data_IF_726202402292
#
_entry.id   IF_726202402292
#
_cell.length_a   1.000
_cell.length_b   1.000
_cell.length_c   1.000
_cell.angle_alpha   90.00
_cell.angle_beta   90.00
_cell.angle_gamma   90.00
#
_symmetry.space_group_name_H-M   'P 1'
#
loop_
_entity.id
_entity.type
_entity.pdbx_description
1 polymer ?
#
# COMPACT_ATOMS: atom_id res chain seq x y z
N UNK A 1 -2.38 0.70 -30.02
CA UNK A 1 -2.76 1.73 -29.02
C UNK A 1 -3.94 2.20 -28.52
N UNK A 2 -4.84 1.65 -28.47
CA UNK A 2 -6.34 1.01 -27.85
C UNK A 2 -6.13 1.12 -26.26
N UNK A 3 -4.99 -0.57 -25.96
CA UNK A 3 -4.74 -0.28 -24.28
C UNK A 3 -5.11 0.62 -23.88
N UNK A 4 -3.76 1.77 -24.15
CA UNK A 4 -3.51 3.01 -23.36
C UNK A 4 -4.34 3.28 -22.80
N UNK A 5 -5.16 3.87 -24.30
CA UNK A 5 -7.01 4.99 -23.83
C UNK A 5 -7.42 4.50 -22.83
N UNK A 6 -7.85 3.63 -22.95
CA UNK A 6 -8.37 2.00 -21.72
C UNK A 6 -7.67 2.54 -20.28
N UNK A 7 -6.34 2.49 -20.44
CA UNK A 7 -5.84 2.32 -18.89
C UNK A 7 -5.73 4.29 -18.39
N UNK A 8 -5.47 5.39 -19.72
CA UNK A 8 -5.94 6.82 -19.28
C UNK A 8 -7.42 7.24 -18.51
N UNK A 9 -8.15 6.32 -19.04
CA UNK A 9 -9.56 6.59 -18.57
C UNK A 9 -10.17 5.58 -17.19
N UNK A 10 -8.94 4.54 -16.78
CA UNK A 10 -9.34 4.12 -15.80
C UNK A 10 -8.70 4.51 -14.55
N UNK A 11 -7.68 5.50 -15.05
CA UNK A 11 -6.84 6.26 -13.94
C UNK A 11 -7.52 7.59 -13.88
N UNK A 12 -7.95 8.17 -14.62
CA UNK A 12 -9.23 9.23 -13.87
C UNK A 12 -10.41 8.53 -13.20
N UNK A 13 -11.11 7.80 -13.58
CA UNK A 13 -12.24 7.14 -12.98
C UNK A 13 -11.96 7.00 -11.62
N UNK A 14 -10.67 5.90 -11.12
CA UNK A 14 -10.17 5.81 -9.94
C UNK A 14 -9.86 6.58 -9.37
N UNK A 15 -9.59 7.71 -10.09
CA UNK A 15 -9.25 8.84 -8.81
C UNK A 15 -10.45 9.86 -8.58
N UNK A 16 -11.45 9.60 -9.20
CA UNK A 16 -12.54 10.56 -9.08
C UNK A 16 -13.38 9.59 -7.93
N UNK A 17 -13.83 7.83 -8.14
CA UNK A 17 -13.95 7.25 -7.53
C UNK A 17 -13.58 7.28 -5.89
N UNK A 18 -11.88 7.17 -5.95
CA UNK A 18 -11.01 7.45 -4.67
C UNK A 18 -11.55 9.03 -3.68
N UNK A 19 -12.04 9.64 -4.50
CA UNK A 19 -12.73 11.50 -3.87
C UNK A 19 -13.82 11.21 -3.61
N UNK A 20 -14.33 10.76 -4.22
CA UNK A 20 -16.23 10.92 -3.52
C UNK A 20 -16.18 9.64 -2.61
N UNK A 21 -14.95 8.56 -2.67
CA UNK A 21 -15.36 7.47 -0.84
C UNK A 21 -14.60 8.14 0.12
N UNK A 22 -13.48 8.66 -0.31
CA UNK A 22 -12.87 9.53 0.66
C UNK A 22 -13.85 10.94 1.86
N UNK A 23 -14.07 11.70 0.95
CA UNK A 23 -15.47 12.55 0.81
C UNK A 23 -16.96 11.63 2.10
N UNK A 24 -16.86 10.69 1.62
CA UNK A 24 -18.20 10.14 2.64
C UNK A 24 -17.43 8.93 3.53
N UNK A 25 -16.81 8.88 3.67
CA UNK A 25 -15.92 8.29 4.48
C UNK A 25 -16.07 8.62 6.33
N UNK A 26 -16.43 7.84 6.95
CA UNK A 26 -15.65 8.03 8.55
C UNK A 26 -14.21 7.59 8.82
N UNK A 27 -12.96 8.50 8.90
CA UNK A 27 -12.32 8.33 9.42
C UNK A 27 -11.53 7.58 10.35
N UNK A 28 -12.48 7.38 11.23
CA UNK A 28 -12.31 6.63 12.43
C UNK A 28 -12.32 5.28 12.21
N UNK A 29 -13.32 4.62 11.17
CA UNK A 29 -13.85 3.34 10.76
C UNK A 29 -13.26 2.81 9.47
N UNK A 30 -12.28 3.56 8.73
CA UNK A 30 -11.95 3.12 7.45
C UNK A 30 -11.31 3.50 6.88
N UNK A 31 -10.18 3.04 6.69
CA UNK A 31 -8.68 3.72 6.03
C UNK A 31 -8.97 4.61 5.07
N UNK A 32 -8.40 5.67 4.95
CA UNK A 32 -8.24 6.48 3.26
C UNK A 32 -7.96 5.03 2.23
N UNK A 33 -9.30 5.59 1.14
CA UNK A 33 -9.28 5.00 0.08
C UNK A 33 -8.14 5.29 -0.83
N UNK A 34 -7.67 5.05 -1.90
CA UNK A 34 -6.35 5.09 -2.92
C UNK A 34 -7.01 4.91 -4.34
N UNK A 35 -6.33 5.72 -5.12
CA UNK A 35 -7.00 5.10 -6.74
C UNK A 35 -6.82 3.90 -6.82
N UNK A 36 -5.19 3.62 -6.80
CA UNK A 36 -5.37 2.02 -6.87
C UNK A 36 -6.23 0.79 -6.06
N UNK A 37 -7.24 1.42 -5.07
CA UNK A 37 -7.86 0.36 -4.74
C UNK A 37 -9.14 0.20 -5.72
N UNK A 38 -9.68 1.10 -6.85
CA UNK A 38 -10.47 1.24 -8.02
C UNK A 38 -9.69 1.02 -8.84
N UNK A 39 -8.94 1.14 -9.37
CA UNK A 39 -8.27 0.68 -10.72
C UNK A 39 -7.68 -1.23 -11.00
N UNK A 40 -8.47 -1.32 -12.08
CA UNK A 40 -8.09 -2.84 -12.63
C UNK A 40 -6.65 -3.35 -13.09
N UNK A 41 -6.00 -2.47 -13.48
CA UNK A 41 -4.97 -2.18 -13.87
C UNK A 41 -4.10 -1.55 -12.77
N UNK A 42 -3.84 -1.51 -11.59
CA UNK A 42 -3.28 -1.04 -10.47
C UNK A 42 -3.01 -2.65 -9.93
N UNK A 43 -0.90 -2.76 -9.86
CA UNK A 43 -0.90 -4.14 -9.41
C UNK A 43 -0.83 -3.81 -8.21
N UNK A 44 -1.53 -4.70 -7.18
CA UNK A 44 -1.36 -4.99 -6.10
C UNK A 44 -0.29 -5.84 -5.28
N UNK A 45 -0.02 -4.86 -4.26
CA UNK A 45 1.28 -5.85 -3.92
C UNK A 45 0.43 -6.60 -2.62
N UNK A 46 1.25 -8.05 -2.89
CA UNK A 46 0.80 -9.05 -2.20
C UNK A 46 1.67 -9.07 -0.88
N UNK A 47 1.06 -8.78 0.73
CA UNK A 47 1.63 -8.75 1.41
C UNK A 47 2.80 -9.96 1.58
N UNK A 48 3.96 -9.45 2.20
CA UNK A 48 5.05 -10.58 2.02
C UNK A 48 4.69 -11.12 3.42
N UNK A 49 4.70 -12.45 3.34
CA UNK A 49 4.39 -13.37 4.61
C UNK A 49 5.57 -13.69 4.80
N UNK A 50 5.62 -12.93 6.24
CA UNK A 50 7.39 -13.79 6.53
C UNK A 50 6.67 -14.43 8.04
N UNK A 51 7.82 -15.31 8.78
CA UNK A 51 7.34 -15.79 10.39
C UNK A 51 7.45 -14.78 10.88
N UNK A 52 7.35 -15.02 11.81
CA UNK A 52 7.41 -13.90 13.87
C UNK A 52 9.19 -14.19 14.27
N UNK A 53 9.27 -15.14 13.61
CA UNK A 53 11.10 -15.07 14.30
C UNK A 53 11.59 -14.26 12.90
N UNK A 54 11.72 -13.69 12.12
CA UNK A 54 12.35 -12.08 11.72
C UNK A 54 12.30 -11.18 12.15
N UNK A 55 11.35 -11.07 12.88
CA UNK A 55 11.25 -9.85 13.87
C UNK A 55 12.01 -10.05 15.21
N UNK A 56 12.56 -11.07 15.36
CA UNK A 56 13.51 -11.63 16.28
C UNK A 56 15.13 -11.28 15.76
N UNK A 57 15.19 -11.66 14.46
CA UNK A 57 16.14 -11.41 13.96
C UNK A 57 16.29 -10.29 13.89
N UNK A 58 15.78 -9.11 13.11
CA UNK A 58 15.93 -7.94 13.13
C UNK A 58 16.09 -6.73 14.27
N UNK A 59 15.49 -7.26 15.26
CA UNK A 59 15.13 -6.34 17.12
C UNK A 59 16.63 -7.27 17.74
N UNK A 60 16.73 -8.14 17.63
CA UNK A 60 17.85 -8.62 18.71
C UNK A 60 19.10 -9.01 18.43
N UNK A 61 19.31 -9.13 16.47
CA UNK A 61 20.68 -9.55 16.77
C UNK A 61 21.46 -8.27 15.89
N UNK A 62 20.35 -7.39 15.63
CA UNK A 62 21.03 -5.74 14.95
C UNK A 62 21.35 -5.10 16.28
N UNK A 63 20.77 -5.38 17.10
CA UNK A 63 21.35 -4.35 18.10
C UNK A 63 22.40 -4.52 18.89
N UNK A 64 23.15 -5.76 18.89
CA UNK A 64 24.36 -6.35 19.32
C UNK A 64 25.67 -5.63 18.58
N UNK A 65 25.27 -5.21 17.31
CA UNK A 65 26.45 -4.72 16.69
C UNK A 65 27.03 -3.57 16.78
N UNK A 66 25.87 -2.36 17.42
CA UNK A 66 25.97 -1.03 17.70
C UNK A 66 27.19 -0.91 19.19
N UNK A 67 27.14 -1.87 19.95
CA UNK A 67 27.91 -2.23 21.55
C UNK A 67 28.82 -2.24 21.57
N UNK A 68 29.76 -2.83 20.96
CA UNK A 68 31.09 -3.36 20.09
C UNK A 68 32.62 -1.92 19.48
N UNK A 69 31.60 -0.62 19.64
CA UNK A 69 32.32 0.02 18.55
C UNK A 69 32.37 1.88 19.54
N UNK A 70 32.48 1.69 20.71
CA UNK A 70 32.61 2.49 21.64
C UNK A 70 33.86 1.89 22.56
#
# INVERSE_FOLDING_TARGET
MAEGRSRDEWVRMSSLMALIANAHRDPKKTRSFKPRDFDPFARRSRPVTVGIGVLKDVFLKGGRRQEKRR
#
